data_IF_013047003410
#
_entry.id   IF_013047003410
#
_cell.length_a   1.000
_cell.length_b   1.000
_cell.length_c   1.000
_cell.angle_alpha   90.00
_cell.angle_beta   90.00
_cell.angle_gamma   90.00
#
_symmetry.space_group_name_H-M   'P 1'
#
loop_
_entity.id
_entity.type
_entity.pdbx_description
1 polymer ?
#
# COMPACT_ATOMS: atom_id res chain seq x y z
N UNK A 1 -74.26 -15.85 -33.26
CA UNK A 1 -72.84 -14.84 -33.83
C UNK A 1 -71.99 -14.95 -31.84
N UNK A 2 -70.90 -15.83 -32.34
CA UNK A 2 -70.58 -15.75 -30.89
C UNK A 2 -69.08 -15.25 -31.09
N UNK A 3 -69.38 -13.55 -30.26
CA UNK A 3 -67.87 -13.31 -30.02
C UNK A 3 -66.75 -13.78 -29.23
N UNK A 4 -65.66 -14.36 -29.64
CA UNK A 4 -64.41 -14.51 -28.79
C UNK A 4 -63.81 -13.12 -28.47
N UNK A 5 -63.46 -12.95 -27.41
CA UNK A 5 -62.41 -12.14 -26.55
C UNK A 5 -61.19 -13.05 -26.40
N UNK A 6 -60.21 -12.24 -27.21
CA UNK A 6 -58.71 -12.65 -26.98
C UNK A 6 -57.59 -11.90 -25.79
N UNK A 7 -57.40 -12.67 -25.07
CA UNK A 7 -56.64 -11.86 -23.86
C UNK A 7 -55.31 -11.83 -24.39
N UNK A 8 -55.12 -10.50 -24.21
CA UNK A 8 -53.62 -9.90 -24.49
C UNK A 8 -52.89 -9.86 -22.93
N UNK A 9 -52.13 -10.93 -22.72
CA UNK A 9 -51.29 -11.16 -21.64
C UNK A 9 -50.18 -10.09 -21.56
N UNK A 10 -50.02 -8.99 -21.27
CA UNK A 10 -48.33 -8.14 -21.61
C UNK A 10 -47.49 -8.93 -20.18
N UNK A 11 -46.68 -9.44 -20.92
CA UNK A 11 -45.65 -9.80 -20.06
C UNK A 11 -44.44 -8.53 -19.50
N UNK A 12 -44.22 -8.02 -18.50
CA UNK A 12 -43.86 -6.61 -17.94
C UNK A 12 -42.40 -7.50 -17.65
N UNK A 13 -41.42 -7.31 -18.49
CA UNK A 13 -39.77 -7.63 -18.03
C UNK A 13 -39.61 -6.63 -17.39
N UNK A 14 -39.45 -7.14 -15.51
CA UNK A 14 -38.49 -6.08 -14.85
C UNK A 14 -37.53 -6.88 -15.42
N UNK A 15 -36.30 -5.82 -15.76
CA UNK A 15 -35.27 -5.61 -15.71
C UNK A 15 -34.68 -4.95 -14.29
N UNK A 16 -34.25 -6.26 -13.69
CA UNK A 16 -33.78 -6.10 -12.56
C UNK A 16 -32.00 -5.17 -12.58
N UNK A 17 -31.83 -4.11 -12.77
CA UNK A 17 -31.08 -3.16 -13.14
C UNK A 17 -30.06 -4.07 -11.43
N UNK A 18 -29.18 -4.71 -11.95
CA UNK A 18 -27.58 -4.91 -10.99
C UNK A 18 -26.71 -4.01 -10.96
N UNK A 19 -27.23 -3.28 -9.70
CA UNK A 19 -26.45 -2.11 -9.49
C UNK A 19 -24.87 -2.65 -8.89
N UNK A 20 -24.31 -2.15 -9.98
CA UNK A 20 -22.76 -2.76 -10.04
C UNK A 20 -22.48 -1.94 -8.35
N UNK A 21 -22.10 -2.14 -7.02
CA UNK A 21 -22.03 -2.07 -5.90
C UNK A 21 -20.75 -1.11 -6.58
N UNK A 22 -20.42 0.54 -6.22
CA UNK A 22 -19.57 1.24 -6.20
C UNK A 22 -18.42 0.29 -5.58
N UNK A 23 -17.21 0.35 -6.03
CA UNK A 23 -16.04 -0.41 -4.46
C UNK A 23 -15.51 1.21 -4.02
N UNK A 24 -15.21 0.63 -2.65
CA UNK A 24 -14.27 1.78 -1.91
C UNK A 24 -13.57 2.56 -2.45
N UNK A 25 -13.92 3.52 -2.60
CA UNK A 25 -12.76 4.42 -3.12
C UNK A 25 -11.28 4.81 -2.04
N UNK A 26 -10.41 4.28 -2.81
CA UNK A 26 -8.78 4.48 -2.13
C UNK A 26 -7.88 5.09 -2.99
N UNK A 27 -7.42 6.28 -2.01
CA UNK A 27 -6.85 7.60 -2.73
C UNK A 27 -5.29 7.18 -1.60
N UNK A 28 -3.89 7.09 -2.94
CA UNK A 28 -2.52 7.04 -2.57
C UNK A 28 -2.23 8.58 -2.48
N UNK A 29 -1.84 9.31 -1.40
CA UNK A 29 -1.30 10.45 -1.76
C UNK A 29 0.19 10.31 -1.04
N UNK A 30 1.38 9.96 -2.14
CA UNK A 30 2.88 10.47 -1.83
C UNK A 30 3.83 10.78 -2.89
N UNK A 31 4.92 10.01 -2.44
CA UNK A 31 5.74 10.48 -3.86
C UNK A 31 6.55 8.92 -4.28
N UNK A 32 7.95 8.82 -4.18
CA UNK A 32 8.62 7.96 -5.00
C UNK A 32 8.53 6.37 -4.16
N UNK A 33 8.45 6.80 -3.12
CA UNK A 33 7.83 5.11 -2.38
C UNK A 33 6.80 4.89 -2.73
N UNK A 34 5.67 5.40 -3.00
CA UNK A 34 4.46 5.07 -3.46
C UNK A 34 4.44 4.83 -4.64
N UNK A 35 4.76 5.19 -5.85
CA UNK A 35 5.09 5.06 -7.23
C UNK A 35 5.82 3.82 -7.74
N UNK A 36 6.95 3.89 -6.61
CA UNK A 36 7.93 3.02 -6.85
C UNK A 36 8.83 3.09 -8.06
N UNK A 37 9.60 4.14 -7.44
CA UNK A 37 10.91 4.52 -8.53
C UNK A 37 11.74 3.57 -8.36
N UNK A 38 12.53 3.51 -9.55
CA UNK A 38 13.80 2.61 -9.32
C UNK A 38 13.27 1.17 -9.74
N UNK A 39 12.04 0.92 -9.49
CA UNK A 39 11.91 -0.86 -9.82
C UNK A 39 10.71 -1.00 -10.71
N UNK A 40 10.49 -1.80 -11.26
CA UNK A 40 9.77 -2.42 -12.19
C UNK A 40 8.12 -2.14 -12.05
N UNK A 41 8.03 -2.27 -10.51
CA UNK A 41 6.53 -1.83 -10.03
C UNK A 41 5.85 -0.57 -10.56
N UNK A 42 6.68 0.21 -11.20
CA UNK A 42 6.60 1.46 -11.11
C UNK A 42 5.27 1.72 -12.65
N UNK A 43 5.46 0.85 -13.48
CA UNK A 43 4.82 1.08 -14.20
C UNK A 43 3.86 -0.62 -14.00
N UNK A 44 3.70 -1.01 -13.42
CA UNK A 44 3.20 -2.63 -13.16
C UNK A 44 1.13 -2.13 -13.02
N UNK A 45 0.62 -2.77 -14.03
CA UNK A 45 -0.83 -2.87 -14.29
C UNK A 45 -1.34 -0.99 -13.96
N UNK A 46 -0.41 -0.22 -14.61
CA UNK A 46 -1.12 0.77 -14.66
C UNK A 46 -2.33 1.65 -15.65
N UNK A 47 -2.73 0.56 -16.01
CA UNK A 47 -4.13 0.58 -16.25
C UNK A 47 -5.71 0.14 -15.57
N UNK A 48 -5.30 -0.23 -14.14
CA UNK A 48 -6.11 -0.82 -13.59
C UNK A 48 -6.29 -0.05 -12.31
N UNK A 49 -5.55 1.05 -12.18
CA UNK A 49 -5.65 2.01 -11.28
C UNK A 49 -6.03 3.90 -12.00
N UNK A 50 -6.24 4.83 -11.14
CA UNK A 50 -6.36 5.89 -11.98
C UNK A 50 -5.13 7.14 -11.10
N UNK A 51 -4.30 6.75 -12.07
CA UNK A 51 -3.38 8.35 -11.86
C UNK A 51 -3.87 9.16 -11.90
N UNK A 52 -3.79 10.49 -10.85
CA UNK A 52 -4.84 11.62 -11.37
C UNK A 52 -3.78 12.97 -12.11
N UNK A 53 -2.22 12.04 -12.22
CA UNK A 53 -1.37 13.16 -12.63
C UNK A 53 -1.08 12.49 -14.13
N UNK A 54 -1.73 11.75 -14.49
CA UNK A 54 -1.82 11.34 -15.84
C UNK A 54 -0.12 11.01 -16.33
N UNK A 55 0.71 10.06 -15.82
CA UNK A 55 2.23 10.10 -15.73
C UNK A 55 2.06 8.47 -16.32
N UNK A 56 1.10 7.65 -16.12
CA UNK A 56 0.98 6.27 -16.74
C UNK A 56 1.63 5.31 -15.38
N UNK A 57 1.03 5.59 -14.26
CA UNK A 57 2.03 4.78 -12.89
C UNK A 57 0.79 4.03 -12.28
N UNK A 58 1.65 2.74 -12.43
CA UNK A 58 1.36 1.55 -10.99
C UNK A 58 0.98 2.08 -10.18
N UNK A 59 2.66 1.33 -9.70
CA UNK A 59 3.22 1.44 -8.12
C UNK A 59 2.79 0.66 -7.11
N UNK A 60 2.87 0.89 -6.08
CA UNK A 60 2.20 0.50 -5.33
C UNK A 60 0.68 0.21 -5.02
N UNK A 61 -0.15 1.12 -4.93
CA UNK A 61 -1.11 1.22 -5.39
C UNK A 61 -2.03 0.18 -6.80
N UNK A 62 -0.79 -0.16 -7.49
CA UNK A 62 -1.53 -1.28 -8.41
C UNK A 62 -1.65 -2.53 -7.88
N UNK A 63 -0.38 -2.67 -7.08
CA UNK A 63 -0.08 -4.26 -6.58
C UNK A 63 -1.02 -4.14 -5.39
N UNK A 64 -1.34 -3.49 -4.81
CA UNK A 64 -2.76 -3.09 -3.90
C UNK A 64 -4.02 -3.55 -4.48
N UNK A 65 -4.28 -2.93 -5.62
CA UNK A 65 -5.50 -3.19 -6.13
C UNK A 65 -5.63 -4.69 -6.76
N UNK A 66 -4.47 -5.38 -7.16
CA UNK A 66 -4.34 -6.64 -7.78
C UNK A 66 -4.11 -7.93 -6.95
N UNK A 67 -4.25 -7.51 -5.52
CA UNK A 67 -4.32 -7.98 -4.28
C UNK A 67 -5.53 -8.40 -4.02
N UNK A 68 -6.32 -6.83 -3.83
CA UNK A 68 -7.91 -6.86 -3.67
C UNK A 68 -8.86 -7.44 -4.41
N UNK A 69 -8.35 -7.30 -5.61
CA UNK A 69 -8.94 -7.78 -6.93
C UNK A 69 -8.74 -9.68 -6.16
N UNK A 70 -7.37 -10.50 -6.29
CA UNK A 70 -7.44 -11.90 -6.00
C UNK A 70 -8.35 -12.27 -4.60
N UNK A 71 -8.60 -11.30 -3.90
CA UNK A 71 -9.04 -11.72 -2.26
C UNK A 71 -10.72 -11.69 -3.07
N UNK A 72 -11.41 -10.61 -4.29
CA UNK A 72 -12.46 -11.18 -4.25
C UNK A 72 -13.37 -9.38 -3.74
N UNK A 73 -12.25 -8.55 -3.04
CA UNK A 73 -12.37 -7.40 -2.38
C UNK A 73 -12.96 -6.18 -4.22
N UNK A 74 -13.68 -5.49 -3.85
CA UNK A 74 -13.92 -4.37 -4.96
C UNK A 74 -13.29 -3.05 -4.50
N UNK A 75 -12.13 -2.58 -4.86
CA UNK A 75 -11.71 -1.00 -4.89
C UNK A 75 -11.36 -0.13 -5.45
N UNK A 76 -11.99 0.87 -6.24
CA UNK A 76 -11.50 1.85 -6.49
C UNK A 76 -9.94 2.44 -6.16
N UNK A 77 -8.90 2.76 -7.05
CA UNK A 77 -8.13 2.87 -6.51
C UNK A 77 -7.23 3.82 -7.49
N UNK A 78 -6.66 4.92 -6.46
CA UNK A 78 -6.48 6.21 -7.07
C UNK A 78 -4.99 6.90 -6.54
N UNK A 79 -4.27 7.26 -7.09
CA UNK A 79 -2.78 7.87 -6.47
C UNK A 79 -2.46 9.40 -6.99
N UNK A 80 -2.28 10.34 -6.18
CA UNK A 80 -1.61 11.62 -6.23
C UNK A 80 -0.27 11.85 -5.95
N UNK A 81 0.59 11.62 -6.73
CA UNK A 81 2.28 11.33 -6.46
C UNK A 81 3.06 12.47 -6.94
N UNK A 82 4.41 13.12 -6.12
CA UNK A 82 5.25 13.45 -6.31
C UNK A 82 6.25 12.83 -6.21
N UNK A 83 7.28 12.42 -7.07
CA UNK A 83 9.13 12.13 -6.72
C UNK A 83 9.51 13.41 -5.62
N UNK A 84 10.39 13.65 -4.56
CA UNK A 84 10.77 14.56 -3.72
C UNK A 84 10.14 15.29 -2.81
N UNK A 85 8.67 14.70 -3.14
CA UNK A 85 7.95 15.29 -2.19
C UNK A 85 7.19 14.85 -0.67
N UNK A 86 7.01 16.17 0.34
CA UNK A 86 6.40 15.49 1.63
C UNK A 86 4.79 15.66 0.95
N UNK A 87 3.88 16.22 2.51
CA UNK A 87 2.56 16.66 2.47
C UNK A 87 2.34 17.69 2.55
N UNK A 88 3.24 18.75 2.38
CA UNK A 88 3.50 20.19 1.89
C UNK A 88 3.55 20.28 0.78
N UNK A 89 4.14 19.59 0.06
CA UNK A 89 3.85 19.86 -1.52
C UNK A 89 2.23 19.79 -2.00
N UNK A 90 1.78 18.67 -1.72
CA UNK A 90 0.63 18.04 -2.38
C UNK A 90 -0.73 18.92 -1.43
N UNK A 91 -0.45 19.79 -0.30
CA UNK A 91 -1.23 21.22 0.59
C UNK A 91 -1.17 22.10 -0.80
N UNK A 92 0.37 22.31 -1.19
CA UNK A 92 0.31 23.90 -1.68
C UNK A 92 -0.28 23.36 -3.03
N UNK A 93 -0.19 22.26 -3.55
CA UNK A 93 -0.23 22.50 -5.05
C UNK A 93 -1.12 21.25 -5.71
N UNK A 94 -1.56 20.82 -4.99
CA UNK A 94 -2.54 19.64 -5.40
C UNK A 94 -3.90 19.13 -4.63
N UNK A 95 -4.27 20.12 -3.85
CA UNK A 95 -5.75 19.94 -3.37
C UNK A 95 -6.81 21.10 -4.49
N UNK A 96 -6.76 20.97 -5.19
CA UNK A 96 -7.74 21.02 -6.92
C UNK A 96 -7.90 19.36 -7.38
N UNK A 97 -6.66 18.67 -7.54
CA UNK A 97 -6.68 17.47 -7.96
C UNK A 97 -7.69 16.43 -6.76
N UNK A 98 -6.47 16.74 -5.69
CA UNK A 98 -7.23 15.46 -4.68
C UNK A 98 -8.66 15.95 -3.88
N UNK A 99 -9.00 16.90 -4.23
CA UNK A 99 -10.33 17.24 -3.77
C UNK A 99 -11.47 17.07 -4.95
N UNK A 100 -11.19 16.79 -6.13
CA UNK A 100 -12.25 16.51 -7.13
C UNK A 100 -13.63 15.94 -6.50
N UNK A 101 -12.90 14.73 -5.94
CA UNK A 101 -14.05 13.82 -5.34
C UNK A 101 -14.16 13.31 -3.75
N UNK A 102 -15.14 12.50 -3.58
CA UNK A 102 -14.90 12.13 -1.62
C UNK A 102 -14.57 11.16 -1.73
N UNK A 103 -13.35 10.41 -0.87
CA UNK A 103 -12.63 9.67 -0.95
C UNK A 103 -12.79 8.73 0.10
N UNK A 104 -13.48 7.29 0.21
CA UNK A 104 -13.91 6.59 1.35
C UNK A 104 -12.62 6.06 2.27
N UNK A 105 -11.05 6.01 1.42
CA UNK A 105 -10.00 5.42 2.38
C UNK A 105 -8.96 6.74 1.89
N UNK A 106 -7.90 6.85 2.56
CA UNK A 106 -6.62 7.67 2.25
C UNK A 106 -5.52 7.15 2.41
N UNK A 107 -4.62 6.75 2.27
CA UNK A 107 -3.21 6.76 2.47
C UNK A 107 -2.21 7.49 2.06
N UNK A 108 -1.66 8.35 3.38
CA UNK A 108 -0.58 9.13 2.98
C UNK A 108 0.84 8.98 3.16
N UNK A 109 1.71 9.34 3.30
CA UNK A 109 2.80 9.63 3.85
C UNK A 109 3.68 10.65 3.60
N UNK A 110 5.04 11.64 3.93
CA UNK A 110 5.49 12.58 4.03
C UNK A 110 7.01 12.28 3.39
N UNK A 111 8.03 12.85 3.93
CA UNK A 111 9.14 12.93 3.56
C UNK A 111 9.69 11.44 4.46
N UNK A 112 10.63 10.60 3.68
CA UNK A 112 10.98 9.36 4.14
C UNK A 112 12.19 9.83 5.69
N UNK A 113 12.63 10.81 5.36
CA UNK A 113 13.42 11.23 6.54
C UNK A 113 12.69 12.56 7.51
N UNK A 114 11.41 11.88 7.36
CA UNK A 114 10.50 13.09 8.18
C UNK A 114 10.49 14.32 7.54
N UNK A 115 11.61 15.45 7.39
CA UNK A 115 11.93 16.69 6.83
C UNK A 115 12.74 16.40 6.16
N UNK A 116 12.87 16.87 4.81
CA UNK A 116 14.20 16.96 3.84
C UNK A 116 15.40 17.93 4.15
N UNK A 117 14.91 19.17 4.85
CA UNK A 117 15.77 19.79 5.32
C UNK A 117 16.52 19.78 6.63
N UNK A 118 15.91 19.02 7.53
CA UNK A 118 16.28 18.89 8.88
C UNK A 118 15.57 16.86 9.21
N UNK A 119 16.27 16.51 8.79
CA UNK A 119 16.17 14.61 8.79
C UNK A 119 16.34 14.85 10.33
N UNK A 120 15.34 13.53 10.51
CA UNK A 120 14.26 13.60 12.02
C UNK A 120 13.32 14.39 12.18
N UNK A 121 13.50 15.43 12.39
CA UNK A 121 12.42 16.28 12.91
C UNK A 121 11.19 16.18 12.58
N UNK A 122 10.07 15.81 13.25
CA UNK A 122 8.63 15.23 12.88
C UNK A 122 7.94 16.46 12.83
N UNK A 123 8.01 17.69 12.96
CA UNK A 123 7.57 18.69 12.85
C UNK A 123 6.74 19.22 11.81
N UNK A 124 7.26 18.75 10.66
CA UNK A 124 6.87 19.31 9.28
C UNK A 124 5.65 18.04 9.48
N UNK A 125 6.16 17.09 9.32
CA UNK A 125 4.62 15.35 9.57
C UNK A 125 3.79 16.06 10.26
N UNK A 126 4.02 16.28 11.36
CA UNK A 126 2.87 16.34 12.19
C UNK A 126 1.92 17.55 11.73
N UNK A 127 2.25 18.62 11.42
CA UNK A 127 1.67 19.73 10.87
C UNK A 127 0.83 19.42 9.62
N UNK A 128 1.45 18.84 8.62
CA UNK A 128 1.06 18.69 7.35
C UNK A 128 -0.03 17.49 7.40
N UNK A 129 0.16 16.62 8.21
CA UNK A 129 -0.56 15.38 8.37
C UNK A 129 -1.64 15.81 8.73
N UNK A 130 -1.79 16.87 9.45
CA UNK A 130 -3.40 16.71 10.57
C UNK A 130 -3.98 17.90 9.14
N UNK A 131 -3.34 19.18 8.55
CA UNK A 131 -3.68 20.01 7.59
C UNK A 131 -4.50 19.14 6.48
N UNK A 132 -3.94 18.18 5.82
CA UNK A 132 -4.68 17.20 5.05
C UNK A 132 -5.48 16.62 5.63
N UNK A 133 -5.40 16.31 6.59
CA UNK A 133 -6.26 15.21 7.21
C UNK A 133 -8.27 16.09 7.45
N UNK A 134 -7.73 17.44 7.89
CA UNK A 134 -8.57 18.46 7.87
C UNK A 134 -9.22 19.14 7.20
N UNK A 135 -8.80 18.74 5.46
CA UNK A 135 -9.06 18.72 4.15
C UNK A 135 -9.74 18.02 3.68
N UNK A 136 -9.55 16.63 4.05
CA UNK A 136 -10.14 15.49 3.37
C UNK A 136 -11.51 15.36 4.11
N UNK A 137 -11.28 15.62 5.30
CA UNK A 137 -12.25 15.76 6.11
C UNK A 137 -14.02 16.53 5.66
N UNK A 138 -13.69 17.34 5.30
CA UNK A 138 -14.15 18.47 4.84
C UNK A 138 -14.76 18.14 3.46
N UNK A 139 -14.37 17.25 2.74
CA UNK A 139 -15.05 16.65 1.69
C UNK A 139 -15.71 15.47 1.88
N UNK A 140 -15.47 14.53 2.84
CA UNK A 140 -16.07 13.39 3.34
C UNK A 140 -16.02 13.12 5.02
N UNK A 141 -16.80 13.80 6.39
CA UNK A 141 -16.71 13.35 7.05
C UNK A 141 -16.16 11.59 7.37
N UNK A 142 -16.11 11.07 6.88
CA UNK A 142 -16.48 9.66 7.23
C UNK A 142 -15.22 8.87 6.28
N UNK A 143 -14.10 9.65 5.81
CA UNK A 143 -13.06 9.10 5.43
C UNK A 143 -12.30 8.39 6.68
N UNK A 144 -11.83 7.24 6.03
CA UNK A 144 -10.96 6.98 7.12
C UNK A 144 -9.25 6.96 6.27
N UNK A 145 -8.89 7.58 7.49
CA UNK A 145 -7.69 8.07 7.10
C UNK A 145 -6.20 7.14 7.40
N UNK A 146 -5.58 6.93 6.87
CA UNK A 146 -4.00 6.23 6.95
C UNK A 146 -2.67 6.80 7.09
N UNK A 147 -1.68 6.87 7.60
CA UNK A 147 -0.85 7.42 7.45
C UNK A 147 0.30 6.10 7.71
N UNK A 148 1.71 5.99 6.62
CA UNK A 148 2.20 4.64 6.26
C UNK A 148 3.43 5.04 6.23
N UNK A 149 4.14 4.76 7.83
CA UNK A 149 5.52 4.47 8.06
C UNK A 149 6.08 4.19 7.26
N UNK A 150 7.35 4.95 6.57
CA UNK A 150 8.19 4.16 5.56
C UNK A 150 9.47 3.36 6.62
N UNK A 151 10.36 2.45 5.26
CA UNK A 151 11.00 2.01 6.14
C UNK A 151 12.89 2.68 5.73
N UNK A 152 13.51 2.12 6.64
CA UNK A 152 15.23 2.48 7.03
C UNK A 152 15.70 2.79 5.85
N UNK A 153 16.74 3.67 5.38
CA UNK A 153 17.02 3.98 4.17
C UNK A 153 18.21 3.95 4.73
N UNK A 154 19.19 2.53 3.99
CA UNK A 154 20.68 2.32 4.15
C UNK A 154 21.45 3.35 3.80
N UNK A 155 21.39 4.11 2.99
CA UNK A 155 22.10 5.75 2.15
C UNK A 155 22.01 6.75 3.87
N UNK A 156 21.33 6.75 4.60
CA UNK A 156 21.21 7.68 5.54
C UNK A 156 21.71 6.40 6.75
N UNK A 157 22.12 5.67 7.07
CA UNK A 157 22.50 4.73 8.25
C UNK A 157 24.07 4.47 7.94
N UNK A 158 24.35 3.82 6.78
CA UNK A 158 25.49 3.54 6.36
C UNK A 158 26.62 4.39 5.49
N UNK A 159 26.24 5.21 5.25
CA UNK A 159 26.87 6.55 4.54
C UNK A 159 27.20 7.80 5.46
N UNK A 160 28.45 8.05 5.93
CA UNK A 160 29.33 8.81 6.59
C UNK A 160 28.18 10.24 6.92
N UNK A 161 27.72 10.78 5.96
CA UNK A 161 26.88 12.14 5.95
C UNK A 161 25.13 11.59 6.19
N UNK A 162 24.98 10.46 6.15
CA UNK A 162 23.37 10.28 6.65
C UNK A 162 22.92 10.34 8.18
N UNK A 163 21.82 11.22 7.96
CA UNK A 163 21.39 11.66 9.71
C UNK A 163 21.03 10.51 10.36
N UNK A 164 21.10 8.95 10.42
CA UNK A 164 21.68 8.40 11.36
C UNK A 164 22.62 7.48 11.18
N UNK A 165 23.94 7.65 10.58
CA UNK A 165 24.71 7.40 10.35
C UNK A 165 25.51 6.81 11.56
N UNK A 166 26.08 5.46 11.66
CA UNK A 166 26.66 4.48 12.52
C UNK A 166 25.68 4.23 13.66
N UNK A 167 24.53 4.22 13.00
CA UNK A 167 23.41 3.76 14.21
C UNK A 167 22.88 2.09 13.84
N UNK A 168 21.91 1.38 14.10
CA UNK A 168 21.95 0.00 13.97
C UNK A 168 20.39 0.40 12.59
N UNK A 169 20.28 -0.63 11.56
CA UNK A 169 19.28 -0.12 10.56
C UNK A 169 18.11 0.26 10.85
N UNK A 170 17.38 -0.46 11.71
CA UNK A 170 16.48 -0.58 12.57
C UNK A 170 16.66 0.97 13.22
N UNK A 171 17.00 1.72 13.48
CA UNK A 171 17.08 3.08 14.29
C UNK A 171 15.90 4.27 13.80
N UNK A 172 16.34 4.15 12.13
CA UNK A 172 15.55 5.32 11.27
C UNK A 172 13.98 4.60 11.55
N UNK A 173 13.49 3.49 11.56
CA UNK A 173 12.53 2.89 11.30
C UNK A 173 11.89 3.10 12.61
N UNK A 174 12.53 3.31 13.63
CA UNK A 174 12.16 3.45 15.28
C UNK A 174 11.68 4.96 15.50
N UNK A 175 12.51 5.44 14.34
CA UNK A 175 11.84 7.37 14.83
C UNK A 175 10.98 7.84 13.81
N UNK A 176 11.00 7.21 12.41
CA UNK A 176 9.53 7.56 11.87
C UNK A 176 8.42 7.15 12.72
N UNK A 177 8.56 6.22 12.81
CA UNK A 177 7.59 5.47 13.88
C UNK A 177 7.00 6.25 14.55
N UNK A 178 7.58 6.64 15.68
CA UNK A 178 7.35 7.64 16.36
C UNK A 178 6.87 8.81 16.18
N UNK A 179 7.38 9.48 14.85
CA UNK A 179 6.67 10.90 14.40
C UNK A 179 5.54 10.32 14.04
N UNK A 180 5.17 9.56 13.54
CA UNK A 180 3.72 9.08 12.59
C UNK A 180 2.89 8.89 13.81
N UNK A 181 3.14 8.14 14.56
CA UNK A 181 1.96 8.36 16.34
C UNK A 181 1.80 9.37 16.55
N UNK A 182 3.16 10.50 16.83
CA UNK A 182 2.71 11.56 17.09
C UNK A 182 1.74 12.64 16.25
N UNK A 183 1.61 12.22 14.47
CA UNK A 183 0.92 12.73 13.54
C UNK A 183 -0.24 12.11 12.76
N UNK A 184 -0.52 11.29 13.93
CA UNK A 184 -1.35 10.16 13.62
C UNK A 184 -2.45 10.39 15.02
N UNK A 185 -1.96 11.03 16.35
CA UNK A 185 -2.67 11.89 16.91
C UNK A 185 -2.77 13.07 16.97
N UNK A 186 -2.48 13.62 16.50
CA UNK A 186 -2.58 15.16 15.52
C UNK A 186 -3.87 15.29 14.71
N UNK A 187 -3.92 14.02 13.77
CA UNK A 187 -4.69 13.87 12.77
C UNK A 187 -6.08 13.18 13.19
N UNK A 188 -5.81 12.44 14.08
CA UNK A 188 -7.25 11.28 13.99
C UNK A 188 -7.27 10.77 13.49
N UNK A 189 -6.20 9.86 13.00
CA UNK A 189 -6.00 9.02 12.09
C UNK A 189 -6.95 7.47 12.29
N UNK A 190 -6.94 6.67 11.48
CA UNK A 190 -7.41 5.42 11.85
C UNK A 190 -6.53 4.32 12.47
N UNK A 191 -5.36 4.13 11.79
CA UNK A 191 -4.20 3.73 11.78
C UNK A 191 -2.80 4.15 11.09
N UNK A 192 -1.51 3.84 11.76
CA UNK A 192 -0.41 4.33 11.29
C UNK A 192 -0.15 2.72 10.64
N UNK A 193 0.17 2.96 9.58
CA UNK A 193 0.55 1.29 8.50
C UNK A 193 2.12 1.59 9.13
N UNK A 194 2.25 -0.13 9.47
CA UNK A 194 3.82 -0.71 9.97
C UNK A 194 4.57 -1.11 8.78
N UNK A 195 4.85 -0.05 7.37
CA UNK A 195 6.05 -0.63 6.68
C UNK A 195 7.37 -1.44 7.09
N UNK A 196 8.23 -0.32 7.87
CA UNK A 196 8.83 0.26 8.17
C UNK A 196 9.33 -1.04 9.37
N UNK A 197 8.79 -1.51 9.77
CA UNK A 197 8.43 -2.29 10.75
C UNK A 197 8.66 -3.85 10.12
N UNK A 198 7.78 -4.43 9.68
CA UNK A 198 7.86 -5.24 8.56
C UNK A 198 9.55 -5.35 7.73
N UNK A 199 9.92 -4.04 7.35
CA UNK A 199 10.78 -4.29 7.13
C UNK A 199 12.22 -5.21 7.66
N UNK A 200 12.29 -4.13 9.25
CA UNK A 200 13.18 -4.40 10.37
C UNK A 200 13.01 -5.83 9.90
N UNK A 201 11.26 -6.44 10.83
CA UNK A 201 11.07 -7.94 10.77
C UNK A 201 11.82 -8.71 9.86
N UNK A 202 11.86 -8.82 8.48
CA UNK A 202 12.37 -9.27 7.33
C UNK A 202 14.10 -9.18 7.76
N UNK A 203 14.73 -8.21 8.03
CA UNK A 203 16.14 -8.38 8.24
C UNK A 203 16.03 -9.46 9.66
N UNK A 204 15.48 -9.50 10.39
CA UNK A 204 15.97 -9.70 11.60
C UNK A 204 15.79 -11.36 11.33
N UNK A 205 14.36 -11.26 10.90
CA UNK A 205 14.28 -13.05 10.25
C UNK A 205 15.18 -13.61 9.38
N UNK A 206 16.50 -13.06 9.22
CA UNK A 206 17.41 -13.17 8.17
C UNK A 206 16.77 -13.74 6.71
N UNK A 207 15.89 -13.13 6.40
CA UNK A 207 15.09 -13.31 4.91
C UNK A 207 15.41 -12.16 3.95
N UNK A 208 15.64 -10.82 4.69
CA UNK A 208 16.08 -9.71 4.06
C UNK A 208 17.42 -9.36 4.65
N UNK A 209 18.22 -8.87 3.41
CA UNK A 209 19.70 -8.76 4.29
C UNK A 209 19.92 -7.18 4.83
N UNK A 210 20.26 -6.93 5.79
CA UNK A 210 20.26 -5.40 6.26
C UNK A 210 21.31 -4.83 5.62
N UNK A 211 22.25 -5.45 5.22
CA UNK A 211 23.17 -3.95 4.58
C UNK A 211 23.85 -4.18 3.28
N UNK A 212 22.81 -3.45 2.55
CA UNK A 212 23.44 -3.60 1.04
C UNK A 212 24.78 -3.43 0.89
N UNK A 213 25.72 -2.43 1.05
CA UNK A 213 27.09 -1.69 0.78
C UNK A 213 27.93 -2.73 1.06
N UNK A 214 27.49 -4.18 1.82
CA UNK A 214 28.85 -5.15 2.27
C UNK A 214 28.43 -6.13 1.40
N UNK A 215 27.71 -6.29 0.59
CA UNK A 215 27.02 -7.19 -0.32
C UNK A 215 25.85 -8.24 0.06
N UNK A 216 25.29 -8.71 -0.56
CA UNK A 216 23.91 -9.73 -0.43
C UNK A 216 24.17 -10.80 0.11
N UNK A 217 23.84 -11.12 1.45
CA UNK A 217 24.61 -12.29 1.10
C UNK A 217 23.55 -13.50 0.94
N UNK A 218 23.76 -14.54 0.69
CA UNK A 218 23.85 -15.81 -0.42
C UNK A 218 22.31 -16.03 0.22
N UNK A 219 21.36 -16.22 -0.47
CA UNK A 219 19.76 -17.02 0.10
C UNK A 219 18.64 -16.14 1.07
N UNK A 220 19.43 -14.28 0.67
CA UNK A 220 18.77 -13.11 1.75
C UNK A 220 18.38 -12.18 0.44
N UNK A 221 17.40 -11.50 0.42
CA UNK A 221 16.65 -10.56 -0.38
C UNK A 221 17.56 -9.16 0.01
N UNK A 222 17.31 -8.68 -1.39
CA UNK A 222 17.68 -7.16 -0.98
C UNK A 222 16.51 -6.41 -1.40
N UNK A 223 16.22 -5.59 -0.38
CA UNK A 223 14.68 -5.01 -0.19
C UNK A 223 14.70 -3.63 -0.89
N UNK A 224 16.55 -2.75 -1.08
CA UNK A 224 16.58 -1.78 -2.09
C UNK A 224 17.02 -1.79 -3.08
N UNK A 225 16.19 -0.73 -3.91
CA UNK A 225 17.47 -1.01 -5.24
C UNK A 225 18.73 -0.39 -4.97
N UNK A 226 19.28 -0.04 -6.47
CA UNK A 226 20.95 0.27 -6.66
C UNK A 226 20.95 1.71 -5.75
N UNK A 227 20.33 2.33 -5.47
CA UNK A 227 20.91 3.49 -4.50
C UNK A 227 20.85 3.63 -3.50
N UNK A 228 19.82 1.93 -2.63
CA UNK A 228 20.08 1.72 -1.27
C UNK A 228 19.32 3.02 -0.56
N UNK A 229 17.79 3.59 -1.23
CA UNK A 229 17.39 4.53 -0.85
C UNK A 229 15.44 3.82 -1.16
N UNK A 230 15.46 3.78 -2.34
CA UNK A 230 14.22 3.14 -3.37
C UNK A 230 13.94 1.40 -2.53
N UNK A 231 13.14 0.99 -2.83
CA UNK A 231 12.62 -0.38 -2.82
C UNK A 231 13.07 -1.01 -3.88
N UNK A 232 13.38 -2.18 -3.99
CA UNK A 232 12.71 -3.04 -4.96
C UNK A 232 11.92 -3.27 -5.20
N UNK A 233 11.47 -4.88 -6.06
CA UNK A 233 10.43 -4.91 -6.26
C UNK A 233 9.70 -5.77 -4.91
N UNK A 234 10.73 -6.48 -4.37
CA UNK A 234 10.13 -7.57 -3.42
C UNK A 234 10.30 -6.39 -2.10
N UNK A 235 10.39 -4.89 -2.10
CA UNK A 235 10.36 -4.37 -0.91
C UNK A 235 9.27 -3.44 -1.06
N UNK A 236 8.64 -3.36 -2.41
CA UNK A 236 7.29 -2.68 -2.74
C UNK A 236 6.39 -3.59 -2.19
N UNK A 237 6.55 -4.82 -2.90
CA UNK A 237 5.66 -6.03 -2.95
C UNK A 237 5.45 -6.15 -1.17
N UNK A 238 6.74 -6.15 -0.21
CA UNK A 238 6.21 -6.00 1.12
C UNK A 238 5.31 -4.68 1.29
N UNK A 239 5.69 -3.75 1.34
CA UNK A 239 4.91 -2.67 1.45
C UNK A 239 3.26 -3.05 1.07
N UNK A 240 3.47 -3.60 -0.29
CA UNK A 240 1.86 -3.39 -0.81
C UNK A 240 1.36 -4.55 0.22
N UNK A 241 1.85 -5.72 0.43
CA UNK A 241 1.35 -6.76 1.29
C UNK A 241 1.06 -5.95 2.90
N UNK A 242 1.66 -5.30 3.72
CA UNK A 242 1.31 -4.59 4.55
C UNK A 242 0.23 -4.01 4.09
N UNK A 243 0.02 -3.06 3.34
CA UNK A 243 -1.39 -2.08 3.31
C UNK A 243 -2.30 -2.89 3.03
N UNK A 244 -2.45 -4.10 2.09
CA UNK A 244 -3.47 -5.00 1.81
C UNK A 244 -3.93 -5.53 3.01
N UNK A 245 -3.02 -6.08 4.62
CA UNK A 245 -3.66 -6.69 5.24
C UNK A 245 -3.93 -5.81 6.67
N UNK A 246 -3.39 -4.30 6.10
CA UNK A 246 -3.76 -2.95 7.48
C UNK A 246 -5.15 -2.54 7.10
N UNK A 247 -5.83 -2.19 5.58
CA UNK A 247 -7.05 -1.80 5.36
C UNK A 247 -7.82 -2.40 5.31
N UNK A 248 -7.55 -3.98 4.75
CA UNK A 248 -8.93 -5.12 4.25
C UNK A 248 -8.95 -5.60 5.74
N UNK A 249 -8.29 -5.82 7.17
CA UNK A 249 -7.88 -7.07 7.75
C UNK A 249 -7.33 -8.36 7.80
N UNK A 250 -7.35 -8.50 6.09
CA UNK A 250 -7.54 -9.98 5.45
C UNK A 250 -5.81 -10.36 5.94
N UNK A 251 -5.69 -11.53 5.72
CA UNK A 251 -4.38 -12.49 6.17
C UNK A 251 -4.01 -12.17 4.80
N UNK A 252 -2.29 -11.31 4.87
CA UNK A 252 -1.86 -11.31 3.41
C UNK A 252 -1.41 -12.99 3.09
N UNK A 253 -1.13 -14.09 3.44
CA UNK A 253 -0.83 -15.13 3.39
C UNK A 253 -2.00 -16.08 2.35
N UNK A 254 -3.17 -15.32 2.71
CA UNK A 254 -4.19 -15.65 1.92
C UNK A 254 -4.42 -15.76 0.24
N UNK A 255 -3.23 -15.05 -0.51
CA UNK A 255 -3.36 -14.54 -0.93
C UNK A 255 -2.55 -15.76 -1.69
N UNK A 256 -2.52 -16.55 -1.26
CA UNK A 256 -1.00 -18.15 -1.52
C UNK A 256 0.39 -17.38 -2.27
N UNK A 257 1.29 -18.68 -2.32
CA UNK A 257 2.35 -18.34 -3.38
C UNK A 257 2.41 -18.10 -4.67
N UNK A 258 1.54 -18.56 -5.35
CA UNK A 258 1.20 -18.26 -6.86
C UNK A 258 0.33 -16.81 -7.02
N UNK A 259 0.30 -15.78 -6.00
CA UNK A 259 0.00 -14.56 -6.49
C UNK A 259 0.46 -13.99 -7.50
N UNK A 260 -0.80 -13.20 -8.29
CA UNK A 260 -0.57 -13.04 -9.60
C UNK A 260 0.41 -12.03 -9.79
N UNK A 261 0.73 -11.10 -8.76
CA UNK A 261 1.80 -10.01 -8.70
C UNK A 261 3.44 -10.20 -8.81
N UNK A 262 3.42 -11.53 -7.65
CA UNK A 262 4.44 -12.03 -7.92
C UNK A 262 4.97 -12.91 -8.94
N UNK A 263 4.08 -13.49 -9.36
CA UNK A 263 4.29 -14.60 -10.88
C UNK A 263 4.65 -13.23 -11.63
N UNK A 264 4.10 -12.72 -11.72
CA UNK A 264 4.27 -11.20 -12.69
C UNK A 264 5.45 -10.49 -12.75
N UNK A 265 5.97 -10.29 -11.56
CA UNK A 265 7.06 -9.77 -11.53
C UNK A 265 8.50 -10.16 -11.26
N UNK A 266 8.29 -12.27 -11.37
CA UNK A 266 8.88 -13.08 -11.84
C UNK A 266 9.79 -13.18 -10.65
N UNK A 267 8.91 -13.44 -9.18
CA UNK A 267 9.39 -13.62 -7.79
C UNK A 267 9.59 -15.29 -7.95
N UNK A 268 10.50 -15.80 -7.51
CA UNK A 268 10.45 -17.15 -6.52
C UNK A 268 9.18 -17.59 -5.36
N UNK A 269 8.82 -18.43 -5.50
CA UNK A 269 7.49 -18.75 -4.57
C UNK A 269 8.06 -19.10 -2.93
N UNK A 270 9.14 -19.23 -2.71
CA UNK A 270 9.82 -18.95 -1.46
C UNK A 270 10.05 -17.84 -1.09
N UNK A 271 10.27 -16.52 -1.73
CA UNK A 271 10.14 -14.88 -1.30
C UNK A 271 8.67 -14.84 -1.19
N UNK A 272 7.78 -15.18 -1.98
CA UNK A 272 6.51 -14.70 -1.75
C UNK A 272 6.06 -15.39 -0.19
N UNK A 273 6.42 -16.47 -0.25
CA UNK A 273 6.08 -17.08 1.11
C UNK A 273 6.60 -16.57 1.84
N UNK A 274 7.54 -16.28 2.50
CA UNK A 274 8.31 -15.78 3.38
C UNK A 274 7.82 -14.14 3.64
N UNK A 275 7.19 -13.41 2.60
CA UNK A 275 7.03 -11.63 2.61
C UNK A 275 6.00 -11.67 3.09
N UNK A 276 4.87 -12.58 2.73
CA UNK A 276 3.68 -12.93 2.88
C UNK A 276 3.26 -13.45 4.46
N UNK A 277 4.79 -13.92 4.86
CA UNK A 277 4.62 -14.40 6.45
C UNK A 277 5.14 -13.14 7.15
N UNK A 278 6.18 -12.58 6.65
CA UNK A 278 6.83 -11.27 7.45
C UNK A 278 5.29 -10.15 7.69
N UNK A 279 4.69 -9.96 6.28
CA UNK A 279 3.83 -8.98 6.30
C UNK A 279 2.57 -9.32 7.71
N UNK A 280 2.18 -10.51 7.23
CA UNK A 280 1.49 -11.55 8.77
C UNK A 280 1.47 -11.04 10.04
N UNK A 281 2.75 -11.51 10.07
CA UNK A 281 3.54 -11.36 11.75
C UNK A 281 3.90 -10.25 12.00
N UNK A 282 3.90 -8.98 11.22
CA UNK A 282 3.92 -7.55 11.38
C UNK A 282 2.39 -7.16 11.82
N UNK A 283 1.41 -7.39 10.74
CA UNK A 283 0.03 -7.30 11.31
C UNK A 283 -0.74 -7.57 12.57
N UNK A 284 -0.39 -8.83 12.92
CA UNK A 284 -0.42 -10.17 13.77
C UNK A 284 0.05 -9.29 15.11
N UNK A 285 1.12 -8.38 15.20
CA UNK A 285 1.78 -8.04 16.66
C UNK A 285 0.80 -6.64 16.77
N UNK A 286 0.17 -6.15 16.00
CA UNK A 286 -0.41 -5.01 16.14
C UNK A 286 -1.99 -4.97 16.61
N UNK A 287 -2.74 -6.78 16.46
CA UNK A 287 -3.94 -7.04 16.21
C UNK A 287 -4.34 -6.56 15.26
N UNK A 288 -3.65 -6.24 14.24
CA UNK A 288 -4.33 -5.69 12.94
C UNK A 288 -4.79 -7.01 12.51
N UNK A 289 -4.83 -8.39 12.27
CA UNK A 289 -5.06 -9.30 11.61
C UNK A 289 -4.91 -10.19 12.35
N UNK A 290 -6.12 -11.07 12.86
CA UNK A 290 -6.03 -12.65 13.46
C UNK A 290 -5.36 -13.58 12.75
N UNK A 291 -4.58 -14.74 13.38
CA UNK A 291 -4.67 -15.96 12.78
C UNK A 291 -6.39 -16.67 12.47
N UNK A 292 -6.44 -16.76 11.59
CA UNK A 292 -7.77 -17.53 10.93
C UNK A 292 -7.74 -18.09 12.02
N UNK A 293 -8.59 -18.80 13.06
CA UNK A 293 -9.09 -20.13 13.35
C UNK A 293 -8.44 -21.29 12.47
N UNK A 294 -8.05 -22.08 13.51
CA UNK A 294 -7.08 -23.47 12.45
C UNK A 294 -8.69 -24.00 12.03
N UNK A 295 -9.67 -23.38 10.85
CA UNK A 295 -10.40 -24.64 10.80
C UNK A 295 -9.57 -25.56 9.41
N UNK A 296 -9.67 -26.84 9.40
CA UNK A 296 -9.33 -27.60 8.89
C UNK A 296 -8.60 -27.29 7.34
N UNK A 297 -7.73 -27.48 6.66
CA UNK A 297 -7.31 -27.39 5.42
C UNK A 297 -8.46 -26.96 3.98
N UNK A 298 -8.48 -25.52 4.18
CA UNK A 298 -9.59 -25.49 2.84
C UNK A 298 -8.48 -26.00 2.13
N UNK A 299 -9.33 -27.02 1.17
CA UNK A 299 -8.86 -27.02 -0.67
C UNK A 299 -7.91 -26.12 -1.16
N UNK A 300 -6.91 -26.17 -1.15
CA UNK A 300 -6.26 -24.68 -2.38
C UNK A 300 -7.33 -24.33 -2.99
N UNK A 301 -6.96 -23.17 -3.03
CA UNK A 301 -8.77 -22.35 -3.87
C UNK A 301 -7.33 -22.74 -5.16
N UNK A 302 -8.41 -22.97 -6.41
CA UNK A 302 -7.57 -22.88 -7.06
C UNK A 302 -6.55 -21.57 -7.74
N UNK A 303 -5.79 -21.91 -8.25
CA UNK A 303 -4.96 -20.94 -8.81
C UNK A 303 -5.53 -19.60 -8.98
N UNK A 304 -5.38 -18.94 -8.59
CA UNK A 304 -6.17 -17.52 -8.87
C UNK A 304 -5.72 -17.35 -10.96
N UNK A 305 -6.43 -17.66 -11.99
CA UNK A 305 -6.00 -17.35 -12.94
C UNK A 305 -5.84 -16.01 -12.88
N UNK A 306 -4.39 -15.85 -13.15
CA UNK A 306 -3.74 -14.25 -13.54
C UNK A 306 -4.20 -13.78 -14.67
N UNK A 307 -5.25 -12.87 -14.77
CA UNK A 307 -5.94 -12.21 -16.03
C UNK A 307 -4.73 -12.53 -17.15
N UNK A 308 -5.15 -13.04 -18.11
CA UNK A 308 -4.36 -13.38 -19.30
C UNK A 308 -4.82 -11.86 -20.15
N UNK A 309 -3.62 -10.71 -20.19
CA UNK A 309 -3.61 -9.70 -21.52
C UNK A 309 -4.26 -10.41 -22.29
N UNK A 310 -5.41 -9.98 -23.32
CA UNK A 310 -5.62 -10.22 -24.64
C UNK A 310 -5.33 -9.35 -25.09
#
# INVERSE_FOLDING_TARGET
MKFAWSLVACVALVLTGVDAQSGNSVLFIGNSFTFAAGSPVHFYRSDTVTDLNNEGIGGVPALFKSFTQQAGLSYDVFLETRGGSGLDFHLQNKLPVIGKQRWDIVVMHGYSTLDSEKPGDPAKLVATSKEMADFLRKGNPKVELYLMATWSRADQTYQPKGAWAGQPIEAMARDVRAAYDKAATGAAVKAVIPVGEAWTRAMQAGIADPNPYDGIEAGKLDLWTYDHYHASAHGYYLEALVIFGNITGRDPRSLGDAECSAFELGFARADVKALQQVAFDQLASTGTVTPAASTAPSKPAAPARCAQRR
#
